data_IF_229507607023
#
_entry.id   IF_229507607023
#
_cell.length_a   1.000
_cell.length_b   1.000
_cell.length_c   1.000
_cell.angle_alpha   90.00
_cell.angle_beta   90.00
_cell.angle_gamma   90.00
#
_symmetry.space_group_name_H-M   'P 1'
#
loop_
_entity.id
_entity.type
_entity.pdbx_description
1 polymer ?
#
# COMPACT_ATOMS: atom_id res chain seq x y z
N UNK A 1 2.81 -24.57 61.58
CA UNK A 1 2.97 -23.28 59.75
C UNK A 1 3.16 -24.10 58.49
N UNK A 2 2.00 -23.23 57.71
CA UNK A 2 2.07 -24.29 56.62
C UNK A 2 2.15 -22.92 55.18
N UNK A 3 3.49 -23.08 54.90
CA UNK A 3 3.65 -21.96 53.44
C UNK A 3 3.04 -22.31 52.20
N UNK A 4 2.15 -21.15 52.14
CA UNK A 4 1.52 -21.50 50.64
C UNK A 4 2.54 -21.22 49.59
N UNK A 5 3.04 -21.64 48.45
CA UNK A 5 4.39 -20.99 47.56
C UNK A 5 3.28 -20.82 46.66
N UNK A 6 3.38 -19.80 46.48
CA UNK A 6 2.57 -19.14 45.14
C UNK A 6 3.36 -19.45 43.55
N UNK A 7 2.95 -20.11 42.88
CA UNK A 7 3.41 -20.17 41.53
C UNK A 7 2.95 -19.33 40.88
N UNK A 8 3.65 -18.60 39.83
CA UNK A 8 3.44 -17.84 39.01
C UNK A 8 2.96 -18.59 37.54
N UNK A 9 1.65 -18.78 37.28
CA UNK A 9 1.75 -19.13 35.77
C UNK A 9 2.03 -18.39 34.82
N UNK A 10 3.08 -18.99 33.53
CA UNK A 10 3.51 -18.43 32.67
C UNK A 10 2.43 -18.56 31.85
N UNK A 11 1.51 -17.44 31.41
CA UNK A 11 0.46 -17.29 30.23
C UNK A 11 0.93 -17.85 28.85
N UNK A 12 0.44 -18.83 28.30
CA UNK A 12 0.88 -19.95 26.61
C UNK A 12 0.95 -18.73 25.90
N UNK A 13 1.59 -17.90 25.25
CA UNK A 13 2.19 -17.13 23.99
C UNK A 13 1.21 -18.20 22.91
N UNK A 14 1.56 -19.32 23.04
CA UNK A 14 0.81 -20.12 21.86
C UNK A 14 -0.54 -19.57 21.12
N UNK A 15 -1.57 -19.16 21.99
CA UNK A 15 -2.77 -18.78 21.54
C UNK A 15 -2.53 -17.69 20.29
N UNK A 16 -2.07 -16.34 20.53
CA UNK A 16 -1.98 -15.58 19.93
C UNK A 16 -1.37 -15.61 18.41
N UNK A 17 -0.72 -17.05 18.31
CA UNK A 17 0.42 -16.35 17.07
C UNK A 17 -0.68 -16.92 16.07
N UNK A 18 -1.59 -18.27 15.91
CA UNK A 18 -2.55 -18.28 15.08
C UNK A 18 -3.53 -17.51 14.25
N UNK A 19 -3.92 -16.29 15.51
CA UNK A 19 -5.00 -14.89 14.80
C UNK A 19 -4.19 -13.91 14.31
N UNK A 20 -2.61 -13.56 14.68
CA UNK A 20 -2.10 -13.04 14.55
C UNK A 20 -1.46 -12.74 13.14
N UNK A 21 -1.81 -13.97 12.11
CA UNK A 21 -1.23 -14.47 10.84
C UNK A 21 -2.50 -13.99 9.76
N UNK A 22 -3.57 -14.29 10.01
CA UNK A 22 -4.79 -13.67 9.07
C UNK A 22 -4.97 -12.17 9.21
N UNK A 23 -4.53 -11.71 10.45
CA UNK A 23 -4.69 -10.08 10.68
C UNK A 23 -3.69 -9.74 10.32
N UNK A 24 -2.34 -10.11 10.07
CA UNK A 24 -1.35 -9.36 9.14
C UNK A 24 -1.36 -9.60 8.07
N UNK A 25 -1.90 -10.28 7.41
CA UNK A 25 -2.26 -10.58 6.02
C UNK A 25 -2.79 -9.73 5.38
N UNK A 26 -4.75 -9.49 6.30
CA UNK A 26 -5.21 -8.79 5.79
C UNK A 26 -4.70 -6.97 6.17
N UNK A 27 -3.82 -6.82 6.97
CA UNK A 27 -3.40 -5.46 7.01
C UNK A 27 -2.75 -5.59 5.87
N UNK A 28 -1.45 -6.45 5.56
CA UNK A 28 -0.53 -6.20 4.37
C UNK A 28 -1.46 -5.85 3.04
N UNK A 29 -2.80 -6.29 2.83
CA UNK A 29 -3.68 -6.00 2.12
C UNK A 29 -4.36 -5.01 1.98
N UNK A 30 -4.53 -3.79 2.99
CA UNK A 30 -5.47 -2.96 3.16
C UNK A 30 -4.32 -1.85 2.88
N UNK A 31 -3.02 -1.95 3.34
CA UNK A 31 -2.06 -0.85 2.90
C UNK A 31 -1.89 -1.12 1.59
N UNK A 32 -1.81 -1.76 0.44
CA UNK A 32 -1.27 -2.15 -0.46
C UNK A 32 -2.69 -1.61 -1.66
N UNK A 33 -4.07 -1.68 -1.34
CA UNK A 33 -5.17 -0.65 -1.45
C UNK A 33 -5.33 -0.18 -1.81
N UNK A 34 -5.06 0.74 -0.18
CA UNK A 34 -5.23 2.25 0.05
C UNK A 34 -4.03 2.95 -1.04
N UNK A 35 -3.01 2.04 -1.23
CA UNK A 35 -1.70 2.98 -1.88
C UNK A 35 -2.24 3.14 -3.29
N UNK A 36 -3.17 2.02 -3.73
CA UNK A 36 -3.53 2.04 -5.37
C UNK A 36 -4.78 2.46 -5.57
N UNK A 37 -5.52 2.81 -4.94
CA UNK A 37 -6.91 3.34 -4.56
C UNK A 37 -6.80 4.56 -4.76
N UNK A 38 -5.96 4.84 -3.94
CA UNK A 38 -5.78 6.46 -3.89
C UNK A 38 -4.62 6.75 -4.29
N UNK A 39 -3.66 6.20 -5.67
CA UNK A 39 -2.90 7.01 -6.20
C UNK A 39 -3.46 7.91 -7.10
N UNK A 40 -3.02 9.12 -6.97
CA UNK A 40 -3.75 10.10 -8.06
C UNK A 40 -2.99 9.60 -9.20
N UNK A 41 -3.83 9.88 -10.04
CA UNK A 41 -3.15 9.94 -11.70
C UNK A 41 -2.77 10.91 -12.12
N UNK A 42 -1.24 10.46 -12.29
CA UNK A 42 -0.38 11.52 -12.88
C UNK A 42 -0.16 11.34 -14.67
N UNK A 43 -1.56 12.15 -15.22
CA UNK A 43 -1.69 12.25 -16.90
C UNK A 43 0.18 12.63 -17.12
N UNK A 44 0.56 13.16 -16.08
CA UNK A 44 2.49 13.92 -16.83
C UNK A 44 2.98 13.05 -16.81
N UNK A 45 2.90 11.59 -16.76
CA UNK A 45 3.74 10.35 -17.24
C UNK A 45 3.09 10.09 -18.47
N UNK A 46 1.71 10.01 -19.02
CA UNK A 46 0.92 9.45 -20.09
C UNK A 46 1.07 10.60 -20.88
N UNK A 47 0.66 12.16 -21.20
CA UNK A 47 0.71 12.46 -22.37
C UNK A 47 2.72 12.51 -23.10
N UNK A 48 2.22 12.90 -23.89
CA UNK A 48 3.22 12.60 -25.15
C UNK A 48 3.70 14.22 -24.73
N UNK A 49 4.48 14.74 -24.31
CA UNK A 49 5.04 15.98 -23.70
C UNK A 49 5.28 17.27 -24.38
N UNK A 50 4.42 17.21 -25.41
CA UNK A 50 4.50 18.19 -26.99
C UNK A 50 3.57 17.68 -27.56
N UNK A 51 3.24 18.90 -28.70
CA UNK A 51 2.14 18.61 -29.94
C UNK A 51 1.94 17.23 -30.25
N UNK A 52 1.79 16.43 -30.58
CA UNK A 52 1.24 15.23 -31.50
C UNK A 52 1.66 15.32 -32.88
N UNK A 53 2.35 14.39 -33.82
CA UNK A 53 2.36 14.54 -35.14
C UNK A 53 1.44 14.73 -36.08
N UNK A 54 -0.06 14.73 -35.14
CA UNK A 54 -1.31 15.29 -35.76
C UNK A 54 -1.62 16.53 -35.81
N UNK A 55 -0.75 16.85 -34.37
CA UNK A 55 -1.19 18.70 -34.36
C UNK A 55 -0.10 19.40 -35.14
N UNK A 56 0.87 18.96 -35.34
CA UNK A 56 2.44 19.57 -36.06
C UNK A 56 1.82 19.38 -37.43
N UNK A 57 0.72 18.67 -37.97
CA UNK A 57 0.64 17.90 -39.24
C UNK A 57 -0.53 19.67 -39.61
N UNK A 58 -1.53 19.82 -38.55
CA UNK A 58 -2.56 21.19 -38.60
C UNK A 58 -1.93 22.70 -38.59
N UNK A 59 -0.43 22.76 -37.95
CA UNK A 59 0.03 24.01 -37.28
C UNK A 59 1.34 23.95 -37.87
N UNK A 60 1.37 24.05 -39.53
CA UNK A 60 3.09 24.42 -40.35
C UNK A 60 3.62 25.57 -39.60
N UNK A 61 4.44 25.23 -38.75
CA UNK A 61 5.02 26.40 -37.49
C UNK A 61 5.20 27.97 -38.91
N UNK A 62 4.57 29.05 -38.08
CA UNK A 62 5.08 29.78 -39.31
C UNK A 62 6.42 30.43 -38.96
N UNK A 63 7.64 29.68 -39.82
CA UNK A 63 8.50 30.33 -40.15
C UNK A 63 8.77 31.64 -40.54
N UNK A 64 8.91 32.47 -39.24
CA UNK A 64 9.28 33.79 -39.72
C UNK A 64 11.22 34.04 -40.32
#
# INVERSE_FOLDING_TARGET
MATIGSASFSAPAHIHAGLAKPLAELRAFWRKFIAMAFNPYRPELHYMRGPGPAWRAKHPGHKN
#
